data_IF_263163176697
#
_entry.id   IF_263163176697
#
_cell.length_a   1.000
_cell.length_b   1.000
_cell.length_c   1.000
_cell.angle_alpha   90.00
_cell.angle_beta   90.00
_cell.angle_gamma   90.00
#
_symmetry.space_group_name_H-M   'P 1'
#
loop_
_entity.id
_entity.type
_entity.pdbx_description
1 polymer ?
#
# COMPACT_ATOMS: atom_id res chain seq x y z
N UNK A 1 -40.91 35.12 31.08
CA UNK A 1 -40.25 34.34 31.57
C UNK A 1 -39.91 33.22 29.88
N UNK A 2 -38.60 33.09 29.47
CA UNK A 2 -38.36 33.34 27.85
C UNK A 2 -37.11 32.50 28.33
N UNK A 3 -36.62 31.64 27.43
CA UNK A 3 -35.12 30.90 27.62
C UNK A 3 -35.02 30.04 28.17
N UNK A 4 -35.66 28.64 28.21
CA UNK A 4 -34.99 27.22 28.14
C UNK A 4 -35.23 26.56 27.38
N UNK A 5 -34.59 26.98 26.06
CA UNK A 5 -34.62 25.88 24.89
C UNK A 5 -33.20 25.84 25.25
N UNK A 6 -32.85 24.61 25.71
CA UNK A 6 -32.10 23.54 24.99
C UNK A 6 -31.65 23.62 23.67
N UNK A 7 -30.69 24.53 23.37
CA UNK A 7 -30.83 24.19 21.80
C UNK A 7 -29.25 22.92 22.47
N UNK A 8 -29.69 21.84 22.01
CA UNK A 8 -28.80 20.11 21.34
C UNK A 8 -28.10 20.98 20.72
N UNK A 9 -27.09 21.53 20.69
CA UNK A 9 -25.95 21.63 19.55
C UNK A 9 -25.37 20.10 19.01
N UNK A 10 -25.86 18.87 18.25
CA UNK A 10 -25.48 18.20 17.51
C UNK A 10 -24.78 18.27 16.75
N UNK A 11 -23.35 18.76 17.28
CA UNK A 11 -21.97 18.72 16.57
C UNK A 11 -21.91 17.87 15.38
N UNK A 12 -22.20 18.10 14.02
CA UNK A 12 -21.67 16.77 13.09
C UNK A 12 -20.39 16.57 13.51
N UNK A 13 -20.25 15.40 13.98
CA UNK A 13 -19.25 14.24 13.62
C UNK A 13 -19.04 14.12 12.51
N UNK A 14 -18.26 15.35 11.55
CA UNK A 14 -17.53 14.84 10.70
C UNK A 14 -17.19 13.47 10.02
N UNK A 15 -17.75 12.85 9.31
CA UNK A 15 -17.74 11.67 9.05
C UNK A 15 -16.31 11.48 8.21
N UNK A 16 -15.31 11.23 9.14
CA UNK A 16 -13.53 10.99 8.97
C UNK A 16 -13.87 9.85 7.37
N UNK A 17 -13.30 10.08 6.02
CA UNK A 17 -13.67 9.36 5.19
C UNK A 17 -12.64 8.06 5.52
N UNK A 18 -13.66 6.96 5.15
CA UNK A 18 -13.23 5.41 5.39
C UNK A 18 -12.09 4.93 4.32
N UNK A 19 -10.88 5.38 4.56
CA UNK A 19 -9.46 5.01 4.02
C UNK A 19 -10.40 3.43 3.28
N UNK A 20 -10.33 3.16 2.48
CA UNK A 20 -9.96 1.36 2.73
C UNK A 20 -8.19 0.76 2.21
N UNK A 21 -7.86 0.52 2.84
CA UNK A 21 -6.50 0.18 2.19
C UNK A 21 -6.49 -0.91 1.28
N UNK A 22 -7.33 -1.51 1.61
CA UNK A 22 -7.55 -2.97 0.50
C UNK A 22 -7.60 -2.42 -0.80
N UNK A 23 -8.44 -1.90 -1.49
CA UNK A 23 -8.66 -0.99 -2.47
C UNK A 23 -7.56 -0.57 -2.99
N UNK A 24 -6.43 0.19 -2.43
CA UNK A 24 -4.99 0.61 -2.46
C UNK A 24 -3.77 -0.23 -3.30
N UNK A 25 -3.97 -1.60 -2.03
CA UNK A 25 -3.29 -2.63 -2.06
C UNK A 25 -3.89 -3.39 -3.64
N UNK A 26 -5.13 -3.56 -3.99
CA UNK A 26 -5.36 -4.51 -5.11
C UNK A 26 -5.40 -3.15 -6.08
N UNK A 27 -5.15 -2.06 -6.02
CA UNK A 27 -4.71 -1.40 -7.58
C UNK A 27 -3.12 -1.74 -7.90
N UNK A 28 -2.23 -1.71 -6.74
CA UNK A 28 -1.30 -1.90 -6.73
C UNK A 28 -0.45 -3.59 -7.47
N UNK A 29 -1.60 -4.55 -6.74
CA UNK A 29 -1.33 -5.72 -7.42
C UNK A 29 -1.94 -5.64 -8.68
N UNK A 30 -2.69 -5.22 -9.50
CA UNK A 30 -3.39 -4.95 -10.60
C UNK A 30 -2.14 -4.27 -11.91
N UNK A 31 -1.31 -3.14 -11.25
CA UNK A 31 -0.53 -2.70 -12.00
C UNK A 31 0.58 -3.17 -12.06
N UNK A 32 0.76 -4.59 -10.91
CA UNK A 32 2.36 -5.16 -11.43
C UNK A 32 1.55 -5.83 -12.33
N UNK A 33 0.69 -7.11 -12.30
CA UNK A 33 0.10 -7.58 -13.56
C UNK A 33 0.21 -7.49 -15.09
N UNK A 34 -0.28 -5.90 -14.96
CA UNK A 34 -0.08 -5.12 -16.31
C UNK A 34 0.74 -4.80 -16.48
N UNK A 35 2.14 -4.36 -15.93
CA UNK A 35 3.46 -4.10 -16.22
C UNK A 35 3.98 -5.47 -16.41
N UNK A 36 3.80 -6.19 -15.85
CA UNK A 36 5.00 -7.94 -15.94
C UNK A 36 4.35 -8.46 -17.64
N UNK A 37 2.75 -8.01 -17.79
CA UNK A 37 2.54 -8.63 -18.92
C UNK A 37 2.82 -7.48 -20.35
N UNK A 38 3.32 -6.18 -20.00
CA UNK A 38 3.79 -5.48 -21.20
C UNK A 38 4.97 -5.63 -21.50
N UNK A 39 5.70 -5.34 -20.32
CA UNK A 39 7.55 -5.32 -20.60
C UNK A 39 7.74 -6.38 -20.12
N UNK A 40 7.33 -8.20 -19.77
CA UNK A 40 7.84 -9.27 -19.63
C UNK A 40 9.30 -9.31 -18.81
N UNK A 41 9.46 -8.78 -17.88
CA UNK A 41 10.78 -8.38 -17.19
C UNK A 41 11.10 -10.14 -16.53
N UNK A 42 12.67 -10.39 -16.46
CA UNK A 42 12.82 -11.77 -16.21
C UNK A 42 12.24 -11.91 -14.26
N UNK A 43 12.18 -12.86 -14.26
CA UNK A 43 11.12 -13.24 -12.51
C UNK A 43 11.94 -12.84 -11.62
N UNK A 44 13.67 -13.02 -11.88
CA UNK A 44 14.33 -12.19 -10.75
C UNK A 44 13.96 -11.16 -10.75
N UNK A 45 13.79 -10.10 -11.42
CA UNK A 45 14.03 -8.58 -11.27
C UNK A 45 12.14 -8.15 -10.13
N UNK A 46 11.41 -9.15 -10.33
CA UNK A 46 10.16 -8.65 -9.39
C UNK A 46 10.90 -9.19 -8.18
N UNK A 47 10.95 -10.39 -8.06
CA UNK A 47 11.92 -11.18 -6.53
C UNK A 47 13.09 -9.88 -5.80
N UNK A 48 13.72 -9.00 -6.84
CA UNK A 48 14.76 -8.37 -6.17
C UNK A 48 13.86 -6.89 -5.89
N UNK A 49 12.64 -6.50 -6.46
CA UNK A 49 12.34 -5.23 -6.36
C UNK A 49 11.47 -5.27 -5.04
N UNK A 50 11.16 -6.75 -4.84
CA UNK A 50 10.66 -6.98 -3.58
C UNK A 50 11.33 -6.95 -1.89
N UNK A 51 12.19 -7.91 -2.37
CA UNK A 51 13.29 -8.37 -1.48
C UNK A 51 13.92 -6.67 -1.05
N UNK A 52 14.54 -6.03 -1.92
CA UNK A 52 14.75 -3.99 -1.76
C UNK A 52 13.82 -3.51 -0.51
N UNK A 53 12.85 -3.42 -1.28
CA UNK A 53 11.96 -2.78 -0.49
C UNK A 53 11.24 -2.88 0.37
N UNK A 54 11.07 -4.05 1.13
CA UNK A 54 11.19 -4.91 2.13
C UNK A 54 12.40 -4.70 3.12
N UNK A 55 14.00 -5.15 2.34
CA UNK A 55 15.01 -4.71 3.52
C UNK A 55 14.63 -3.09 3.76
N UNK A 56 14.35 -2.34 3.26
CA UNK A 56 14.42 -0.86 3.19
C UNK A 56 13.36 -0.41 4.23
N UNK A 57 12.14 -1.05 3.97
CA UNK A 57 11.36 -0.80 5.17
C UNK A 57 11.50 -1.63 6.38
N UNK A 58 12.25 -2.71 6.43
CA UNK A 58 12.87 -3.27 7.85
C UNK A 58 13.56 -2.30 8.13
N UNK A 59 14.84 -2.18 7.84
CA UNK A 59 16.09 -1.10 8.29
C UNK A 59 15.02 0.12 8.47
N UNK A 60 14.68 0.72 8.04
CA UNK A 60 13.93 2.14 8.25
C UNK A 60 12.88 1.47 9.83
N UNK A 61 12.10 0.36 9.91
CA UNK A 61 11.44 0.18 11.13
C UNK A 61 12.43 0.21 11.78
N UNK A 62 13.34 -0.71 11.91
CA UNK A 62 14.28 -1.15 13.39
C UNK A 62 15.15 0.01 13.47
N UNK A 63 15.39 1.48 12.90
CA UNK A 63 16.09 2.21 13.20
C UNK A 63 14.96 3.66 13.52
N UNK A 64 13.79 3.58 13.47
CA UNK A 64 12.60 4.40 13.91
C UNK A 64 12.22 4.30 15.11
N UNK A 65 12.51 3.49 15.51
CA UNK A 65 12.27 3.31 17.19
C UNK A 65 12.67 4.18 18.10
N UNK A 66 14.12 4.52 17.72
CA UNK A 66 14.71 5.57 18.63
C UNK A 66 15.04 7.12 18.03
N UNK A 67 13.81 7.71 16.96
CA UNK A 67 13.40 8.65 16.74
C UNK A 67 12.51 9.51 16.04
N UNK A 68 11.47 9.98 16.70
CA UNK A 68 10.33 11.00 16.46
C UNK A 68 10.02 11.11 15.08
N UNK A 69 8.98 10.55 14.51
CA UNK A 69 8.50 10.63 13.26
C UNK A 69 6.94 10.99 12.86
N UNK A 70 7.25 11.79 11.54
CA UNK A 70 6.05 12.47 11.21
C UNK A 70 6.23 12.33 9.63
N UNK A 71 7.15 12.22 8.71
CA UNK A 71 7.46 12.01 7.32
C UNK A 71 7.55 10.57 6.87
N UNK A 72 7.67 9.49 8.15
CA UNK A 72 8.56 7.93 7.28
C UNK A 72 6.65 7.59 6.78
N UNK A 73 5.82 7.81 7.74
CA UNK A 73 4.58 6.95 6.90
C UNK A 73 4.21 6.49 5.80
N UNK A 74 4.64 7.88 5.08
CA UNK A 74 4.28 7.49 3.48
C UNK A 74 5.04 6.66 2.60
N UNK A 75 6.54 6.78 2.63
CA UNK A 75 7.38 6.07 2.27
C UNK A 75 7.75 4.70 3.11
N UNK A 76 6.89 4.57 3.89
CA UNK A 76 6.67 2.74 4.30
C UNK A 76 5.31 2.43 3.66
N UNK A 77 4.73 3.21 3.36
CA UNK A 77 3.50 2.78 2.57
C UNK A 77 4.16 2.50 1.22
N UNK A 78 4.33 3.80 0.60
CA UNK A 78 5.17 3.35 -0.24
C UNK A 78 6.12 1.91 -0.98
N UNK A 79 6.57 1.50 0.21
CA UNK A 79 7.75 0.73 0.17
C UNK A 79 7.00 -0.85 -0.12
N UNK A 80 5.54 -0.62 0.99
CA UNK A 80 4.67 -1.87 1.14
C UNK A 80 3.83 -2.04 -0.27
N UNK A 81 3.66 -1.17 -1.25
CA UNK A 81 2.95 -0.90 -2.25
C UNK A 81 3.26 -1.49 -3.14
N UNK A 82 5.13 -1.32 -3.12
CA UNK A 82 6.28 -1.45 -4.24
C UNK A 82 6.04 -3.53 -4.22
N UNK A 83 6.36 -3.82 -2.31
CA UNK A 83 6.16 -5.19 -2.38
C UNK A 83 5.13 -6.02 -2.81
N UNK A 84 3.82 -5.45 -2.51
CA UNK A 84 2.36 -5.99 -3.14
C UNK A 84 2.35 -5.88 -4.33
N UNK A 85 2.81 -4.93 -5.12
CA UNK A 85 3.43 -4.51 -6.67
C UNK A 85 3.78 -5.97 -7.26
N UNK A 86 4.89 -6.19 -6.58
CA UNK A 86 6.03 -7.53 -6.80
C UNK A 86 5.97 -8.72 -6.95
N UNK A 87 4.84 -8.78 -6.04
CA UNK A 87 4.58 -10.19 -5.71
C UNK A 87 3.74 -10.95 -6.02
N UNK A 88 2.19 -9.51 -6.68
CA UNK A 88 1.40 -9.74 -7.48
C UNK A 88 1.76 -10.18 -9.00
N UNK A 89 3.25 -9.64 -9.33
CA UNK A 89 4.02 -9.51 -10.75
C UNK A 89 4.33 -11.03 -10.51
N UNK A 90 5.37 -11.20 -9.47
CA UNK A 90 5.94 -12.61 -9.48
C UNK A 90 4.73 -13.67 -9.70
N UNK A 91 3.71 -13.74 -8.90
CA UNK A 91 2.86 -14.54 -8.86
C UNK A 91 2.42 -14.58 -10.70
N UNK A 92 1.77 -13.89 -11.04
CA UNK A 92 1.17 -13.46 -12.29
C UNK A 92 2.21 -14.34 -12.97
N UNK A 93 3.78 -13.88 -13.25
CA UNK A 93 4.46 -14.14 -14.20
C UNK A 93 4.56 -15.96 -13.44
N UNK A 94 4.63 -16.61 -12.81
CA UNK A 94 4.32 -18.07 -12.24
C UNK A 94 3.24 -18.61 -12.99
N UNK A 95 2.33 -17.99 -12.62
CA UNK A 95 1.13 -18.93 -12.69
C UNK A 95 0.81 -18.77 -14.44
N UNK A 96 1.18 -17.68 -15.37
CA UNK A 96 0.76 -17.45 -16.57
C UNK A 96 1.68 -17.92 -17.59
N UNK A 97 2.99 -18.78 -17.16
CA UNK A 97 3.98 -19.20 -17.62
C UNK A 97 3.44 -21.13 -18.52
N UNK A 98 2.34 -20.59 -17.71
CA UNK A 98 1.70 -22.28 -17.86
C UNK A 98 0.74 -22.06 -19.09
N UNK A 99 0.05 -21.33 -19.52
CA UNK A 99 -0.43 -20.89 -20.67
C UNK A 99 0.35 -20.62 -21.81
N UNK A 100 0.69 -21.05 -22.59
CA UNK A 100 1.65 -20.69 -23.93
C UNK A 100 0.64 -19.63 -24.44
N UNK A 101 1.70 -18.78 -24.90
CA UNK A 101 0.90 -17.86 -26.19
C UNK A 101 0.45 -18.41 -27.14
#
# INVERSE_FOLDING_TARGET
MSQVLAEHTESPVAARPLYQPLVVVLGAAAAGMLVDRFLTPPLFLWQFMAAISLLVWWWNHTRSHHNTIDNSELYNSLLLLCVALSVAATWHHLCWRWFPK
#
